data_IF_319606812300
#
_entry.id   IF_319606812300
#
_cell.length_a   1.000
_cell.length_b   1.000
_cell.length_c   1.000
_cell.angle_alpha   90.00
_cell.angle_beta   90.00
_cell.angle_gamma   90.00
#
_symmetry.space_group_name_H-M   'P 1'
#
loop_
_entity.id
_entity.type
_entity.pdbx_description
1 polymer ?
#
# COMPACT_ATOMS: atom_id res chain seq x y z
N UNK A 1 0.73 -12.71 14.97
CA UNK A 1 1.96 -11.88 14.72
C UNK A 1 2.07 -10.18 15.29
N UNK A 2 2.89 -9.66 15.22
CA UNK A 2 2.76 -7.90 15.26
C UNK A 2 4.35 -7.58 15.54
N UNK A 3 3.92 -6.16 14.54
CA UNK A 3 5.53 -5.19 14.36
C UNK A 3 5.12 -4.67 14.83
N UNK A 4 6.60 -3.49 15.32
CA UNK A 4 6.65 -2.87 16.46
C UNK A 4 7.19 -1.43 14.73
N UNK A 5 7.07 0.43 15.17
CA UNK A 5 7.70 0.73 14.41
C UNK A 5 8.85 0.78 13.95
N UNK A 6 9.30 0.93 12.67
CA UNK A 6 10.59 0.10 11.89
C UNK A 6 11.03 -0.93 11.94
N UNK A 7 9.87 -1.90 12.44
CA UNK A 7 9.85 -3.70 12.36
C UNK A 7 9.18 -3.94 11.16
N UNK A 8 9.81 -4.92 10.33
CA UNK A 8 9.01 -5.69 9.65
C UNK A 8 9.17 -6.93 9.87
N UNK A 9 8.27 -8.18 9.35
CA UNK A 9 8.17 -9.87 9.50
C UNK A 9 8.18 -10.56 8.11
N UNK A 10 8.43 -11.46 8.09
CA UNK A 10 8.03 -12.61 7.17
C UNK A 10 7.84 -13.60 7.79
N UNK A 11 6.34 -14.66 7.68
CA UNK A 11 5.64 -15.44 8.00
C UNK A 11 5.83 -16.44 6.68
N UNK A 12 5.34 -17.85 7.24
CA UNK A 12 4.47 -18.84 6.74
C UNK A 12 3.26 -19.25 7.18
N UNK A 13 1.90 -19.18 6.55
CA UNK A 13 0.79 -19.36 7.54
C UNK A 13 0.98 -21.14 6.94
N UNK A 14 -0.33 -21.53 7.95
CA UNK A 14 -0.36 -22.62 7.97
C UNK A 14 -0.72 -23.52 6.71
N UNK A 15 -1.52 -23.08 5.94
CA UNK A 15 -1.87 -23.19 4.28
C UNK A 15 -0.59 -23.35 3.20
N UNK A 16 0.65 -22.88 3.84
CA UNK A 16 1.90 -22.67 3.05
C UNK A 16 1.93 -21.17 2.52
N UNK A 17 0.31 -20.54 2.50
CA UNK A 17 0.73 -18.56 2.07
C UNK A 17 1.57 -18.30 2.65
N UNK A 18 2.50 -17.30 2.08
CA UNK A 18 3.63 -16.47 2.85
C UNK A 18 2.95 -14.53 2.99
N UNK A 19 3.20 -14.12 4.28
CA UNK A 19 3.13 -12.68 4.28
C UNK A 19 4.31 -12.17 4.80
N UNK A 20 4.26 -10.98 4.67
CA UNK A 20 5.03 -9.93 4.69
C UNK A 20 4.27 -8.98 5.24
N UNK A 21 4.45 -8.59 6.56
CA UNK A 21 3.76 -7.28 7.64
C UNK A 21 5.19 -6.34 7.74
N UNK A 22 4.36 -5.41 7.15
CA UNK A 22 4.80 -3.71 7.62
C UNK A 22 5.48 -3.14 8.95
N UNK A 23 6.32 -2.12 9.17
CA UNK A 23 5.99 -1.51 10.43
C UNK A 23 5.15 -1.67 10.86
N UNK A 24 4.52 -1.24 12.59
CA UNK A 24 3.31 -1.10 13.24
C UNK A 24 2.29 -1.69 12.54
N UNK A 25 1.93 -3.10 12.22
CA UNK A 25 1.10 -3.51 11.62
C UNK A 25 0.87 -5.12 12.60
N UNK A 26 -0.33 -5.56 12.54
CA UNK A 26 -0.71 -6.60 13.20
C UNK A 26 -1.54 -7.28 12.09
N UNK A 27 -1.37 -8.90 12.27
CA UNK A 27 -2.44 -10.16 11.69
C UNK A 27 -2.65 -10.65 12.93
N UNK A 28 -3.80 -11.08 13.08
CA UNK A 28 -4.46 -12.69 13.93
C UNK A 28 -5.25 -13.26 12.67
N UNK A 29 -5.03 -14.43 13.23
CA UNK A 29 -5.66 -15.51 12.55
C UNK A 29 -6.04 -16.61 13.76
N UNK A 30 -7.13 -17.16 13.48
CA UNK A 30 -7.95 -18.24 14.61
C UNK A 30 -7.32 -19.34 14.33
N UNK A 31 -7.14 -20.64 15.34
CA UNK A 31 -7.02 -22.08 15.11
C UNK A 31 -7.93 -22.85 14.40
N UNK A 32 -9.28 -22.35 14.08
CA UNK A 32 -9.84 -22.72 12.65
C UNK A 32 -9.19 -22.62 11.48
N UNK A 33 -8.16 -21.68 11.39
CA UNK A 33 -7.49 -21.68 10.06
C UNK A 33 -7.26 -23.00 9.08
N UNK A 34 -7.01 -23.82 9.98
CA UNK A 34 -6.48 -25.60 9.38
C UNK A 34 -8.03 -26.03 8.89
N UNK A 35 -8.97 -25.70 9.08
CA UNK A 35 -9.80 -26.65 8.48
C UNK A 35 -11.26 -26.44 7.80
N UNK A 36 -11.33 -25.19 7.88
CA UNK A 36 -12.22 -24.81 6.47
C UNK A 36 -12.01 -23.08 6.67
N UNK A 37 -12.13 -22.11 7.20
CA UNK A 37 -12.00 -20.70 7.04
C UNK A 37 -10.08 -20.35 7.32
N UNK A 38 -9.52 -19.86 6.11
CA UNK A 38 -8.29 -19.19 5.89
C UNK A 38 -8.64 -17.70 6.05
N UNK A 39 -9.29 -17.59 7.42
CA UNK A 39 -9.07 -15.73 7.70
C UNK A 39 -8.49 -15.52 8.59
N UNK A 40 -7.61 -14.28 8.23
CA UNK A 40 -7.05 -13.32 8.92
C UNK A 40 -7.80 -12.06 9.25
N UNK A 41 -7.58 -11.34 10.65
CA UNK A 41 -7.65 -9.90 11.00
C UNK A 41 -6.34 -9.06 10.46
N UNK A 42 -6.24 -8.03 9.79
CA UNK A 42 -4.98 -6.99 9.29
C UNK A 42 -5.59 -5.86 9.97
N UNK A 43 -4.63 -5.21 11.06
CA UNK A 43 -4.39 -3.84 11.42
C UNK A 43 -2.84 -3.69 10.56
N UNK A 44 -2.84 -2.43 9.78
CA UNK A 44 -1.59 -2.23 9.39
C UNK A 44 -1.11 -2.36 7.88
N UNK A 45 -0.19 -3.33 7.63
CA UNK A 45 -0.12 -3.05 6.26
C UNK A 45 0.74 -4.46 5.92
N UNK A 46 0.10 -5.51 4.99
CA UNK A 46 0.62 -6.38 4.45
C UNK A 46 0.81 -6.90 2.80
N UNK A 47 1.83 -7.57 2.76
CA UNK A 47 1.75 -8.22 0.89
C UNK A 47 1.26 -9.76 1.83
N UNK A 48 0.66 -10.70 0.51
CA UNK A 48 0.59 -11.65 0.81
C UNK A 48 0.77 -12.36 -0.64
N UNK A 49 1.34 -13.42 -0.32
CA UNK A 49 1.38 -14.98 -1.80
C UNK A 49 0.77 -15.88 -1.10
N UNK A 50 -0.51 -15.70 -1.54
CA UNK A 50 -1.83 -16.80 -0.90
C UNK A 50 -1.12 -17.94 -1.95
N UNK A 51 -1.34 -19.63 -0.85
CA UNK A 51 -1.50 -20.57 -1.80
C UNK A 51 -2.70 -20.72 -2.46
N UNK A 52 -3.05 -21.57 -4.04
CA UNK A 52 -3.72 -21.54 -3.98
C UNK A 52 -4.83 -22.84 -4.15
N UNK A 53 -5.91 -22.10 -3.68
CA UNK A 53 -7.24 -23.28 -3.25
C UNK A 53 -8.25 -22.56 -3.85
N UNK A 54 -9.15 -23.10 -4.52
CA UNK A 54 -10.44 -22.88 -5.52
C UNK A 54 -11.69 -23.06 -4.04
N UNK A 55 -11.13 -23.89 -3.17
CA UNK A 55 -12.20 -24.88 -2.63
C UNK A 55 -12.51 -24.14 -1.15
N UNK A 56 -11.35 -23.51 -0.62
CA UNK A 56 -11.22 -22.91 0.35
C UNK A 56 -10.47 -21.25 0.43
N UNK A 57 -11.65 -19.89 0.02
CA UNK A 57 -11.30 -19.21 -0.11
C UNK A 57 -10.15 -17.90 1.24
N UNK A 58 -9.43 -17.67 0.68
CA UNK A 58 -8.52 -17.37 1.76
C UNK A 58 -9.16 -15.41 2.08
N UNK A 59 -9.13 -14.81 3.47
CA UNK A 59 -9.96 -13.96 3.59
C UNK A 59 -8.87 -12.73 4.36
N UNK A 60 -8.63 -11.39 3.97
CA UNK A 60 -8.08 -11.04 4.77
C UNK A 60 -9.70 -10.03 5.24
N UNK A 61 -9.78 -9.79 6.44
CA UNK A 61 -10.53 -8.87 7.44
C UNK A 61 -9.60 -7.53 7.77
N UNK A 62 -10.58 -6.41 7.04
CA UNK A 62 -9.22 -5.34 7.52
C UNK A 62 -10.50 -4.25 7.69
N UNK A 63 -10.48 -3.55 8.91
CA UNK A 63 -11.95 -2.98 9.25
C UNK A 63 -13.66 -3.57 9.23
N UNK A 64 -14.32 -3.17 8.15
CA UNK A 64 -15.11 -3.73 7.62
C UNK A 64 -14.88 -4.08 6.38
N UNK A 65 -14.20 -3.99 5.65
CA UNK A 65 -13.54 -4.72 4.09
C UNK A 65 -13.00 -5.80 3.85
N UNK A 66 -13.59 -6.99 3.63
CA UNK A 66 -13.10 -8.06 3.00
C UNK A 66 -12.45 -7.90 1.71
N UNK A 67 -11.23 -9.03 1.82
CA UNK A 67 -10.20 -8.96 0.52
C UNK A 67 -10.87 -10.73 0.44
N UNK A 68 -10.94 -11.14 -0.32
CA UNK A 68 -11.01 -12.41 -0.87
C UNK A 68 -10.60 -12.95 -2.23
N UNK A 69 -9.65 -13.97 -1.88
CA UNK A 69 -8.82 -14.74 -2.63
C UNK A 69 -8.94 -15.66 -2.42
N UNK A 70 -8.50 -16.50 -3.78
CA UNK A 70 -8.09 -18.48 -3.99
C UNK A 70 -6.91 -18.65 -4.36
N UNK A 71 -6.35 -17.61 -4.77
CA UNK A 71 -4.46 -17.42 -5.06
C UNK A 71 -4.05 -16.85 -5.22
N UNK A 72 -3.67 -15.52 -5.22
CA UNK A 72 -3.59 -14.55 -5.57
C UNK A 72 -2.03 -13.41 -4.67
N UNK A 73 -1.26 -12.20 -5.02
CA UNK A 73 -0.51 -11.59 -4.99
C UNK A 73 -1.26 -10.53 -4.74
N UNK A 74 -0.87 -9.68 -3.83
CA UNK A 74 -1.65 -8.44 -3.46
C UNK A 74 -0.72 -7.96 -1.70
N UNK A 75 -1.05 -6.59 -2.08
CA UNK A 75 -0.96 -5.97 -0.80
C UNK A 75 -2.26 -5.38 -0.35
N UNK A 76 -2.45 -5.15 1.24
CA UNK A 76 -3.40 -4.55 1.46
C UNK A 76 -2.92 -3.72 2.53
N UNK A 77 -3.34 -2.59 2.59
CA UNK A 77 -3.15 -1.55 3.74
C UNK A 77 -4.27 -0.86 4.47
N UNK A 78 -4.80 -1.01 5.67
CA UNK A 78 -5.62 -0.87 6.26
C UNK A 78 -5.25 -0.20 7.83
N UNK A 79 -4.08 1.19 7.21
CA UNK A 79 -3.64 1.79 8.97
C UNK A 79 -4.46 2.10 9.95
N UNK A 80 -4.53 1.89 10.71
CA UNK A 80 -5.55 2.32 12.12
C UNK A 80 -5.93 4.09 12.22
N UNK A 81 -4.92 4.72 11.69
CA UNK A 81 -4.55 6.53 11.55
C UNK A 81 -5.29 6.80 10.15
N UNK A 82 -5.73 5.77 9.19
CA UNK A 82 -5.67 6.35 8.01
C UNK A 82 -7.37 5.58 7.98
N UNK A 83 -8.25 6.64 7.26
CA UNK A 83 -9.75 6.33 7.29
C UNK A 83 -9.86 5.50 5.57
N UNK A 84 -9.06 4.65 5.82
CA UNK A 84 -9.46 4.09 4.75
C UNK A 84 -8.59 2.47 4.52
N UNK A 85 -8.76 1.79 3.60
CA UNK A 85 -8.39 0.33 3.44
C UNK A 85 -8.07 -0.03 2.05
N UNK A 86 -6.75 0.15 1.82
CA UNK A 86 -6.52 0.33 0.16
C UNK A 86 -5.82 -1.14 -0.14
N UNK A 87 -6.32 -1.90 -1.57
CA UNK A 87 -5.66 -2.89 -1.83
C UNK A 87 -5.23 -2.81 -2.81
N UNK A 88 -4.10 -3.54 -3.11
CA UNK A 88 -3.23 -3.65 -4.78
C UNK A 88 -3.32 -4.68 -5.14
N UNK A 89 -3.40 -5.36 -6.53
CA UNK A 89 -3.20 -6.55 -7.05
C UNK A 89 -2.42 -6.67 -8.23
N UNK A 90 -1.08 -7.82 -7.39
CA UNK A 90 -0.21 -7.84 -8.46
C UNK A 90 -0.74 -8.89 -9.28
N UNK A 91 -0.86 -9.64 -8.83
CA UNK A 91 -0.85 -11.41 -9.76
C UNK A 91 -2.55 -11.72 -9.10
N UNK A 92 -3.01 -12.50 -10.02
CA UNK A 92 -4.42 -13.34 -9.87
C UNK A 92 -5.91 -12.48 -9.95
N UNK A 93 -6.90 -12.87 -8.73
CA UNK A 93 -8.18 -12.05 -9.10
C UNK A 93 -8.20 -11.63 -7.32
N UNK A 94 -8.52 -10.44 -6.91
CA UNK A 94 -9.12 -10.26 -5.73
C UNK A 94 -10.51 -9.84 -5.49
N UNK A 95 -11.19 -10.43 -4.97
CA UNK A 95 -12.79 -9.62 -4.74
C UNK A 95 -13.08 -8.73 -3.22
N UNK A 96 -13.25 -7.22 -3.31
CA UNK A 96 -13.46 -6.77 -2.10
C UNK A 96 -14.93 -6.39 -2.17
N UNK A 97 -15.10 -6.67 -0.83
CA UNK A 97 -16.46 -6.66 -0.14
C UNK A 97 -16.52 -5.29 0.87
N UNK A 98 -17.21 -4.40 0.89
CA UNK A 98 -17.99 -3.64 1.95
C UNK A 98 -19.30 -3.46 2.24
N UNK A 99 -19.42 -2.85 3.41
CA UNK A 99 -21.19 -3.08 3.95
C UNK A 99 -21.74 -2.02 2.58
N UNK A 100 -21.36 -1.34 1.68
CA UNK A 100 -22.05 -0.52 0.97
C UNK A 100 -21.88 -1.10 -0.52
N UNK A 101 -21.34 -2.56 -0.60
CA UNK A 101 -21.05 -2.72 -1.79
C UNK A 101 -22.31 -3.67 -2.15
N UNK A 102 -22.38 -3.86 -3.52
CA UNK A 102 -23.41 -5.23 -4.16
C UNK A 102 -22.52 -6.06 -4.33
N UNK A 103 -23.47 -7.19 -4.12
CA UNK A 103 -23.64 -8.77 -3.97
C UNK A 103 -22.56 -9.34 -4.52
N UNK A 104 -21.94 -8.49 -5.84
CA UNK A 104 -20.50 -8.96 -6.38
C UNK A 104 -19.68 -7.99 -5.83
N UNK A 105 -19.22 -8.25 -5.04
CA UNK A 105 -18.46 -7.11 -4.74
C UNK A 105 -17.28 -6.04 -5.55
N UNK A 106 -16.25 -5.50 -5.16
CA UNK A 106 -15.53 -4.90 -6.40
C UNK A 106 -14.49 -6.10 -7.03
N UNK A 107 -14.13 -6.49 -7.91
CA UNK A 107 -13.46 -7.64 -9.05
C UNK A 107 -12.02 -6.68 -9.27
N UNK A 108 -10.72 -6.81 -8.52
CA UNK A 108 -9.78 -6.01 -9.41
C UNK A 108 -9.07 -7.48 -10.16
N UNK A 109 -8.19 -6.89 -11.41
CA UNK A 109 -7.51 -7.41 -12.38
C UNK A 109 -6.07 -6.83 -12.14
N UNK A 110 -4.46 -7.73 -12.32
CA UNK A 110 -3.57 -6.93 -11.87
C UNK A 110 -2.96 -5.83 -12.49
N UNK A 111 -2.57 -5.04 -11.51
CA UNK A 111 -2.09 -3.58 -11.73
C UNK A 111 -3.33 -2.63 -11.12
N UNK A 112 -4.39 -2.94 -10.66
CA UNK A 112 -5.40 -2.14 -9.98
C UNK A 112 -5.15 -2.27 -8.57
N UNK A 113 -5.56 -0.99 -8.26
CA UNK A 113 -5.71 -0.83 -6.80
C UNK A 113 -7.60 -0.18 -6.43
N UNK A 114 -7.93 -0.36 -5.50
CA UNK A 114 -8.86 0.08 -4.59
C UNK A 114 -8.41 0.39 -3.41
N UNK A 115 -8.82 1.82 -3.45
CA UNK A 115 -8.91 2.61 -1.97
C UNK A 115 -10.55 2.72 -1.70
N UNK A 116 -10.51 2.23 -0.34
CA UNK A 116 -12.28 2.17 0.21
C UNK A 116 -11.83 3.45 1.33
N UNK A 117 -12.92 4.16 1.10
CA UNK A 117 -12.84 4.86 2.64
C UNK A 117 -13.77 4.05 3.96
N UNK A 118 -13.47 4.40 4.97
CA UNK A 118 -13.94 3.23 6.21
C UNK A 118 -15.19 4.17 6.62
N UNK A 119 -15.77 5.97 6.52
CA UNK A 119 -16.47 6.33 7.43
C UNK A 119 -18.07 6.15 6.32
N UNK A 120 -17.67 6.54 4.73
CA UNK A 120 -18.50 6.81 3.63
C UNK A 120 -18.56 5.37 2.96
N UNK A 121 -17.89 4.49 2.85
CA UNK A 121 -17.69 3.01 1.89
C UNK A 121 -17.72 3.43 0.74
N UNK A 122 -17.50 4.79 -0.06
CA UNK A 122 -16.75 4.97 -0.81
C UNK A 122 -15.75 4.52 -1.60
N UNK A 123 -16.08 4.28 -3.14
CA UNK A 123 -14.95 3.16 -3.20
C UNK A 123 -14.14 4.12 -4.53
N UNK A 124 -12.84 4.46 -4.73
CA UNK A 124 -11.97 4.58 -5.64
C UNK A 124 -11.41 3.64 -6.67
N UNK A 125 -11.39 3.34 -7.34
CA UNK A 125 -10.36 2.22 -8.66
C UNK A 125 -9.45 3.43 -9.33
N UNK A 126 -8.20 2.58 -9.05
CA UNK A 126 -6.75 3.27 -9.34
C UNK A 126 -6.43 2.13 -10.27
N UNK A 127 -5.69 2.54 -11.54
CA UNK A 127 -4.87 2.10 -12.12
C UNK A 127 -3.35 1.98 -12.35
N UNK A 128 -2.25 1.25 -11.93
CA UNK A 128 -0.80 1.75 -12.02
C UNK A 128 -0.23 0.61 -12.87
N UNK A 129 0.95 1.45 -13.80
CA UNK A 129 1.80 0.55 -15.08
C UNK A 129 2.86 -0.15 -13.82
N UNK A 130 3.23 0.38 -12.74
CA UNK A 130 4.24 -0.46 -11.87
C UNK A 130 3.58 -0.94 -10.50
N UNK A 131 2.74 -1.74 -10.49
CA UNK A 131 1.82 -1.85 -9.15
C UNK A 131 3.12 -2.35 -7.71
N UNK A 132 3.89 -3.06 -8.68
CA UNK A 132 5.02 -3.46 -7.84
C UNK A 132 5.64 -2.33 -6.97
N UNK A 133 5.63 -1.21 -7.00
CA UNK A 133 6.28 0.09 -6.46
C UNK A 133 5.40 -0.02 -4.92
N UNK A 134 4.34 -0.47 -4.91
CA UNK A 134 3.92 -0.73 -3.15
C UNK A 134 4.23 -1.73 -2.30
N UNK A 135 5.27 -2.09 -2.91
CA UNK A 135 6.24 -3.12 -2.62
C UNK A 135 7.97 -2.83 -1.97
N UNK A 136 8.10 -1.67 -1.95
CA UNK A 136 9.53 -0.77 -1.78
C UNK A 136 9.43 -0.78 -0.91
N UNK A 137 8.61 -1.52 0.49
CA UNK A 137 8.85 -1.37 2.17
C UNK A 137 9.55 -2.46 2.46
N UNK A 138 8.82 -3.63 1.13
CA UNK A 138 9.61 -4.83 1.66
C UNK A 138 10.70 -4.72 1.49
N UNK A 139 11.55 -4.06 0.83
CA UNK A 139 13.27 -3.81 0.43
C UNK A 139 14.02 -2.81 1.30
N UNK A 140 12.58 -2.11 2.49
CA UNK A 140 13.62 -1.19 3.46
C UNK A 140 14.21 -0.32 3.33
N UNK A 141 14.51 -0.37 1.87
CA UNK A 141 15.23 1.25 0.89
C UNK A 141 14.31 1.80 -0.01
N UNK A 142 14.46 2.69 -0.18
CA UNK A 142 14.05 4.23 -1.19
C UNK A 142 15.26 4.49 -2.22
N UNK A 143 15.48 3.38 -3.28
CA UNK A 143 16.77 3.92 -3.88
C UNK A 143 16.59 5.02 -5.30
N UNK A 144 16.76 6.12 -5.74
CA UNK A 144 16.48 6.75 -7.01
C UNK A 144 18.15 7.14 -7.44
N UNK A 145 18.03 6.60 -8.69
CA UNK A 145 19.25 7.01 -9.43
C UNK A 145 19.20 7.54 -10.73
N UNK A 146 19.16 8.76 -10.59
CA UNK A 146 19.24 9.97 -11.87
C UNK A 146 17.34 9.34 -12.02
N UNK A 147 16.52 9.87 -10.91
CA UNK A 147 15.02 9.49 -11.08
C UNK A 147 14.90 11.26 -11.03
N UNK A 148 13.38 11.25 -12.05
CA UNK A 148 12.96 12.89 -12.17
C UNK A 148 12.14 12.84 -11.26
N UNK A 149 12.32 14.37 -10.64
CA UNK A 149 10.91 14.68 -9.11
C UNK A 149 9.76 14.09 -9.30
N UNK A 150 9.20 14.23 -11.04
CA UNK A 150 8.13 13.21 -11.36
C UNK A 150 7.41 11.69 -11.10
N UNK A 151 8.84 11.37 -11.34
CA UNK A 151 8.82 9.48 -10.95
C UNK A 151 9.44 8.97 -9.36
N UNK A 152 9.90 9.65 -8.42
CA UNK A 152 10.14 10.10 -7.24
C UNK A 152 8.60 10.26 -6.44
N UNK A 153 8.10 11.25 -6.67
CA UNK A 153 6.91 11.75 -6.36
C UNK A 153 5.79 10.69 -6.56
N UNK A 154 5.30 10.76 -8.16
CA UNK A 154 4.94 9.09 -8.08
C UNK A 154 5.15 8.00 -7.12
N UNK A 155 6.27 7.78 -6.78
CA UNK A 155 6.48 6.68 -5.58
C UNK A 155 5.81 7.24 -4.48
N UNK A 156 5.85 8.25 -3.86
CA UNK A 156 5.68 8.98 -2.53
C UNK A 156 4.17 9.36 -2.52
N UNK A 157 3.49 9.25 -3.37
CA UNK A 157 2.01 9.39 -3.82
C UNK A 157 1.54 8.18 -3.12
N UNK A 158 2.34 6.69 -3.87
CA UNK A 158 1.46 5.90 -3.56
C UNK A 158 2.01 4.97 -1.82
N UNK A 159 3.31 5.29 -1.50
CA UNK A 159 3.77 4.83 -0.05
C UNK A 159 2.92 6.03 0.90
N UNK A 160 3.12 6.91 0.51
CA UNK A 160 2.77 7.77 1.73
C UNK A 160 0.78 8.25 1.81
N UNK A 161 0.41 8.06 0.50
CA UNK A 161 -1.41 8.43 0.41
C UNK A 161 -1.26 9.76 0.20
N UNK A 162 -0.04 10.87 -0.41
CA UNK A 162 -0.26 12.24 -0.35
C UNK A 162 -0.50 12.15 -1.84
N UNK A 163 -0.37 13.53 -2.39
CA UNK A 163 -0.88 13.96 -3.85
C UNK A 163 -0.18 15.30 -4.16
N UNK A 164 0.62 15.02 -5.19
CA UNK A 164 2.14 16.26 -5.73
C UNK A 164 1.04 17.71 -6.79
N UNK A 165 1.39 18.07 -6.66
CA UNK A 165 1.03 19.86 -7.28
C UNK A 165 1.75 20.48 -7.50
N UNK A 166 2.40 20.40 -8.68
CA UNK A 166 3.31 21.64 -9.55
C UNK A 166 3.20 22.41 -9.93
N UNK A 167 3.03 23.50 -9.35
CA UNK A 167 3.04 24.61 -9.72
C UNK A 167 4.18 25.17 -10.87
N UNK A 168 5.13 24.76 -11.10
CA UNK A 168 5.93 24.45 -12.01
C UNK A 168 6.57 23.59 -12.72
N UNK A 169 5.87 23.22 -13.83
CA UNK A 169 6.14 22.12 -14.63
C UNK A 169 7.66 21.76 -15.12
N UNK A 170 8.43 22.92 -15.08
CA UNK A 170 9.95 22.34 -15.07
C UNK A 170 10.61 21.42 -14.38
N UNK A 171 10.26 21.48 -13.03
CA UNK A 171 10.48 20.92 -11.88
C UNK A 171 10.66 19.47 -11.78
N UNK A 172 9.27 19.17 -12.55
CA UNK A 172 9.43 17.96 -12.96
C UNK A 172 9.92 17.08 -13.52
N UNK A 173 11.21 17.56 -14.32
CA UNK A 173 12.19 16.65 -15.10
C UNK A 173 13.54 16.76 -14.25
N UNK A 174 13.50 17.57 -12.91
CA UNK A 174 14.82 17.95 -12.45
C UNK A 174 15.60 16.44 -11.69
N UNK A 175 16.19 15.64 -11.82
CA UNK A 175 16.87 14.41 -11.22
C UNK A 175 17.57 14.69 -10.30
N UNK A 176 17.04 13.37 -9.53
CA UNK A 176 17.99 12.89 -7.92
C UNK A 176 18.62 11.52 -7.70
N UNK A 177 19.21 11.91 -7.44
CA UNK A 177 20.11 10.28 -6.71
C UNK A 177 20.07 10.24 -4.92
N UNK A 178 19.87 9.25 -4.97
CA UNK A 178 20.03 9.06 -3.40
C UNK A 178 19.19 8.09 -2.52
N UNK A 179 19.46 7.61 -0.97
CA UNK A 179 18.99 6.76 -0.68
C UNK A 179 18.34 6.62 0.34
N UNK A 180 16.64 6.22 1.07
CA UNK A 180 16.40 6.97 2.12
C UNK A 180 15.67 5.73 2.44
N UNK A 181 15.37 5.52 3.77
CA UNK A 181 14.67 4.43 4.65
C UNK A 181 13.13 4.57 3.92
N UNK A 182 12.54 3.32 3.82
CA UNK A 182 11.11 3.47 3.98
C UNK A 182 10.36 3.53 5.29
N UNK A 183 10.88 3.80 5.90
CA UNK A 183 10.46 3.90 7.40
C UNK A 183 10.45 5.78 7.55
N UNK A 184 11.61 6.37 6.55
CA UNK A 184 11.12 7.85 6.35
C UNK A 184 9.84 8.61 6.04
N UNK A 185 9.61 9.50 6.54
CA UNK A 185 8.57 9.94 6.69
C UNK A 185 8.44 10.94 5.27
N UNK A 186 7.43 11.22 4.51
CA UNK A 186 7.57 12.10 3.69
C UNK A 186 8.00 13.24 3.29
N UNK A 187 7.86 14.39 4.48
CA UNK A 187 8.58 15.57 5.28
C UNK A 187 10.17 14.55 5.34
N UNK A 188 10.32 14.25 5.74
CA UNK A 188 11.89 14.18 5.80
C UNK A 188 12.69 13.84 5.05
N UNK A 189 11.79 13.17 3.91
CA UNK A 189 12.38 12.75 2.24
C UNK A 189 12.38 14.17 1.60
N UNK A 190 11.25 14.68 1.78
CA UNK A 190 10.93 16.17 0.74
C UNK A 190 11.91 16.73 1.48
N UNK A 191 12.15 17.06 2.75
CA UNK A 191 12.85 18.00 3.59
C UNK A 191 14.46 17.67 2.76
N UNK A 192 15.31 16.55 2.78
CA UNK A 192 16.26 16.49 2.00
C UNK A 192 16.43 16.64 0.69
N UNK A 193 15.16 16.31 -0.26
CA UNK A 193 15.48 16.78 -1.68
C UNK A 193 15.09 18.16 -1.92
N UNK A 194 14.70 18.97 -0.67
CA UNK A 194 14.42 20.30 -1.08
C UNK A 194 15.52 21.14 -1.34
N UNK A 195 16.63 20.47 0.05
CA UNK A 195 18.00 21.12 0.45
C UNK A 195 18.96 20.86 -0.58
N UNK A 196 18.77 19.84 -1.05
CA UNK A 196 19.89 19.47 -2.76
C UNK A 196 19.09 20.25 -4.07
N UNK A 197 18.15 21.11 -4.39
CA UNK A 197 17.41 21.62 -5.50
C UNK A 197 17.09 22.74 -5.16
N UNK A 198 16.72 23.76 -6.33
CA UNK A 198 16.07 25.34 -6.23
C UNK A 198 14.05 24.86 -5.93
N UNK A 199 13.59 23.90 -5.20
CA UNK A 199 12.61 24.14 -4.89
C UNK A 199 11.90 24.06 -3.66
N UNK A 200 10.88 24.24 -3.41
CA UNK A 200 10.55 24.22 -2.21
C UNK A 200 8.76 23.85 -1.87
N UNK A 201 8.07 22.76 -1.04
CA UNK A 201 7.00 22.82 -0.84
C UNK A 201 6.22 23.61 0.06
N UNK A 202 4.56 22.89 0.08
CA UNK A 202 3.80 23.11 1.32
C UNK A 202 2.65 22.24 1.12
N UNK A 203 2.45 21.62 2.43
CA UNK A 203 1.61 20.38 2.78
C UNK A 203 0.30 20.77 3.45
N UNK A 204 -0.90 20.49 2.98
CA UNK A 204 -2.06 20.53 3.81
C UNK A 204 -2.76 19.87 3.48
N UNK A 205 -2.65 18.84 4.55
CA UNK A 205 -3.51 17.30 4.55
C UNK A 205 -2.26 16.59 3.44
N UNK A 206 -3.13 16.46 2.91
CA UNK A 206 -2.13 14.93 1.74
C UNK A 206 -1.74 15.55 0.45
N UNK A 207 -2.35 17.06 0.43
CA UNK A 207 -1.61 17.54 -0.60
C UNK A 207 -0.40 18.23 -0.36
N UNK A 208 0.43 18.42 -1.82
CA UNK A 208 1.99 18.70 -1.88
C UNK A 208 2.05 19.84 -2.79
N UNK A 209 1.91 20.73 -2.53
CA UNK A 209 2.11 22.04 -3.50
C UNK A 209 3.62 21.98 -3.47
N UNK A 210 4.34 21.68 -4.83
CA UNK A 210 5.78 21.94 -5.30
C UNK A 210 5.90 23.46 -6.26
N UNK A 211 6.89 23.95 -5.68
CA UNK A 211 7.47 25.90 -6.10
C UNK A 211 8.64 25.63 -6.27
N UNK A 212 9.00 26.54 -7.25
CA UNK A 212 10.37 26.80 -7.45
C UNK A 212 10.80 27.98 -6.56
N UNK A 213 11.92 27.91 -5.88
CA UNK A 213 12.24 29.09 -4.76
C UNK A 213 12.71 30.05 -5.29
#
# INVERSE_FOLDING_TARGET
MITAAGQRAQTVLPDGSKVWLNASSKIVYHNSFWSSDRQIDLSGEAYFEVSHDKHAPFIVNSKQIKTCVLGTKFNVRAREEENRVVTTLLQGLVRIDSPRTEENGYLLKPGQTLNVNTDTYQAELIEYNQPTDVLLWIKGKLEFKQQSLLEITNIMEKLYDIKFIYKDEALKSERFTGEFSTDSTADEILNVLMHTNHFSYKKDGRIVRVMKK
#
